data_IF_460261394780
#
_entry.id   IF_460261394780
#
_cell.length_a   1.000
_cell.length_b   1.000
_cell.length_c   1.000
_cell.angle_alpha   90.00
_cell.angle_beta   90.00
_cell.angle_gamma   90.00
#
_symmetry.space_group_name_H-M   'P 1'
#
loop_
_entity.id
_entity.type
_entity.pdbx_description
1 polymer ?
#
# COMPACT_ATOMS: atom_id res chain seq x y z
N UNK A 1 -21.05 28.51 -35.86
CA UNK A 1 -19.97 27.32 -35.97
C UNK A 1 -18.69 27.67 -35.22
N UNK A 2 -18.23 28.64 -34.46
CA UNK A 2 -17.32 28.98 -33.71
C UNK A 2 -17.32 28.63 -32.26
N UNK A 3 -18.67 28.40 -31.63
CA UNK A 3 -18.20 28.08 -30.29
C UNK A 3 -18.33 26.40 -29.94
N UNK A 4 -18.88 25.41 -31.10
CA UNK A 4 -18.66 24.01 -31.54
C UNK A 4 -17.10 24.06 -31.83
N UNK A 5 -16.26 24.70 -32.25
CA UNK A 5 -15.31 24.44 -33.01
C UNK A 5 -14.43 24.35 -31.90
N UNK A 6 -14.74 25.61 -30.81
CA UNK A 6 -13.93 25.84 -29.62
C UNK A 6 -13.87 24.58 -28.69
N UNK A 7 -15.01 24.38 -28.54
CA UNK A 7 -15.23 22.85 -27.73
C UNK A 7 -14.92 21.81 -27.81
N UNK A 8 -14.65 21.57 -29.29
CA UNK A 8 -13.95 20.48 -29.77
C UNK A 8 -12.69 20.62 -29.79
N UNK A 9 -11.80 21.45 -29.57
CA UNK A 9 -10.66 21.94 -29.55
C UNK A 9 -10.19 21.67 -28.38
N UNK A 10 -10.85 22.43 -26.97
CA UNK A 10 -10.56 22.05 -25.31
C UNK A 10 -10.95 20.40 -25.29
N UNK A 11 -11.80 20.23 -25.79
CA UNK A 11 -12.11 18.66 -25.85
C UNK A 11 -10.99 17.23 -26.24
N UNK A 12 -10.12 17.87 -27.71
CA UNK A 12 -9.16 16.99 -28.32
C UNK A 12 -8.09 18.04 -27.10
N UNK A 13 -7.90 18.86 -26.58
CA UNK A 13 -6.43 19.13 -25.57
C UNK A 13 -6.79 18.43 -24.44
N UNK A 14 -7.78 18.55 -23.73
CA UNK A 14 -8.24 17.67 -22.78
C UNK A 14 -7.58 15.88 -22.86
N UNK A 15 -8.50 15.53 -24.07
CA UNK A 15 -7.91 14.21 -24.18
C UNK A 15 -6.53 13.69 -24.79
N UNK A 16 -5.59 14.91 -25.01
CA UNK A 16 -4.25 14.23 -25.55
C UNK A 16 -3.30 14.70 -24.10
N UNK A 17 -3.88 15.72 -23.37
CA UNK A 17 -3.13 15.72 -22.05
C UNK A 17 -3.63 14.40 -20.79
N UNK A 18 -4.73 13.67 -21.00
CA UNK A 18 -5.04 12.82 -20.25
C UNK A 18 -4.52 11.58 -20.88
N UNK A 19 -4.24 11.33 -22.18
CA UNK A 19 -3.07 10.06 -22.90
C UNK A 19 -1.97 10.53 -22.62
N UNK A 20 -1.76 11.69 -22.22
CA UNK A 20 -0.31 11.74 -22.13
C UNK A 20 0.05 11.49 -20.36
N UNK A 21 -1.39 11.85 -19.70
CA UNK A 21 -1.03 11.39 -18.58
C UNK A 21 -0.23 9.87 -17.89
N UNK A 22 -1.52 9.32 -18.87
CA UNK A 22 -1.59 8.01 -18.69
C UNK A 22 0.02 7.29 -18.95
N UNK A 23 0.18 7.61 -20.35
CA UNK A 23 1.78 7.34 -20.73
C UNK A 23 2.89 7.26 -19.51
N UNK A 24 2.95 8.60 -19.47
CA UNK A 24 3.79 8.69 -17.89
C UNK A 24 2.97 8.06 -16.66
N UNK A 25 2.09 7.74 -16.55
CA UNK A 25 1.80 6.90 -15.47
C UNK A 25 2.51 5.19 -15.78
N UNK A 26 2.29 4.56 -16.81
CA UNK A 26 2.82 3.37 -17.64
C UNK A 26 4.19 3.48 -17.77
N UNK A 27 5.02 4.29 -17.92
CA UNK A 27 6.41 4.11 -17.92
C UNK A 27 6.97 4.38 -16.48
N UNK A 28 6.11 5.37 -15.59
CA UNK A 28 7.03 5.47 -14.69
C UNK A 28 6.64 4.03 -13.32
N UNK A 29 5.57 3.52 -13.72
CA UNK A 29 5.06 1.84 -12.88
C UNK A 29 6.27 0.75 -13.71
N UNK A 30 6.90 1.31 -15.20
CA UNK A 30 7.92 0.23 -15.58
C UNK A 30 9.29 0.53 -15.05
N UNK A 31 9.43 2.15 -15.08
CA UNK A 31 10.96 2.35 -14.70
C UNK A 31 10.97 2.12 -13.00
N UNK A 32 9.61 2.12 -12.25
CA UNK A 32 9.86 1.40 -10.78
C UNK A 32 9.93 0.22 -10.61
N UNK A 33 9.55 -0.75 -11.34
CA UNK A 33 9.59 -2.05 -11.41
C UNK A 33 11.01 -2.76 -11.72
N UNK A 34 11.30 -1.78 -13.12
CA UNK A 34 12.72 -2.37 -13.49
C UNK A 34 13.87 -2.39 -12.28
N UNK A 35 13.86 -0.87 -11.96
CA UNK A 35 14.99 -0.37 -10.55
C UNK A 35 14.60 -1.76 -9.54
N UNK A 36 13.11 -1.47 -8.99
CA UNK A 36 13.43 -3.09 -8.16
C UNK A 36 14.13 -4.30 -8.53
N UNK A 37 13.94 -4.82 -9.76
CA UNK A 37 14.05 -5.87 -10.35
C UNK A 37 15.87 -5.57 -10.17
N UNK A 38 16.74 -4.61 -10.58
CA UNK A 38 18.32 -4.43 -10.08
C UNK A 38 18.51 -4.75 -9.03
N UNK A 39 17.85 -4.00 -8.30
CA UNK A 39 17.89 -3.73 -6.58
C UNK A 39 18.02 -5.19 -6.35
N UNK A 40 16.88 -6.42 -6.63
CA UNK A 40 16.64 -7.33 -5.84
C UNK A 40 18.61 -8.40 -6.47
N UNK A 41 18.51 -7.78 -8.23
CA UNK A 41 19.35 -8.67 -8.89
C UNK A 41 21.28 -8.53 -8.00
N UNK A 42 21.06 -7.13 -7.83
CA UNK A 42 22.27 -6.77 -6.86
C UNK A 42 22.67 -7.21 -5.24
N UNK A 43 21.23 -7.51 -4.40
CA UNK A 43 21.59 -7.94 -3.27
C UNK A 43 21.44 -9.64 -3.62
N UNK A 44 21.16 -10.06 -4.56
CA UNK A 44 21.70 -11.57 -4.60
C UNK A 44 23.22 -11.79 -5.31
N UNK A 45 23.54 -11.37 -6.26
CA UNK A 45 24.99 -10.85 -6.42
C UNK A 45 25.82 -10.78 -5.34
N UNK A 46 25.42 -9.60 -4.57
CA UNK A 46 26.66 -9.32 -3.37
C UNK A 46 26.27 -10.18 -2.30
N UNK A 47 25.33 -11.64 -1.58
CA UNK A 47 25.13 -12.39 -0.89
C UNK A 47 25.82 -13.57 -1.87
N UNK A 48 26.12 -13.58 -3.28
CA UNK A 48 26.61 -14.77 -3.17
C UNK A 48 28.47 -14.74 -3.20
N UNK A 49 28.55 -12.95 -3.20
CA UNK A 49 30.30 -12.64 -2.59
C UNK A 49 30.46 -13.22 -1.09
N UNK A 50 29.78 -13.81 -0.68
CA UNK A 50 29.99 -13.31 1.00
C UNK A 50 30.42 -15.13 1.64
N UNK A 51 30.24 -15.48 0.59
CA UNK A 51 30.67 -16.80 1.24
C UNK A 51 32.28 -18.03 0.60
N UNK A 52 33.14 -17.33 2.08
CA UNK A 52 34.23 -17.77 1.93
C UNK A 52 34.41 -18.77 3.31
N UNK A 53 34.68 -19.49 2.79
CA UNK A 53 34.93 -20.62 4.19
C UNK A 53 36.51 -20.43 4.74
N UNK A 54 36.24 -20.29 6.04
CA UNK A 54 37.60 -20.13 6.48
C UNK A 54 37.61 -19.83 8.08
N UNK A 55 38.00 -21.15 8.80
CA UNK A 55 38.48 -21.49 9.74
C UNK A 55 37.54 -21.25 11.36
N UNK A 56 37.09 -22.84 11.76
CA UNK A 56 37.60 -23.73 12.68
C UNK A 56 38.64 -23.59 13.44
N UNK A 57 38.10 -23.13 14.93
CA UNK A 57 38.87 -23.23 16.24
C UNK A 57 38.49 -22.12 16.99
N UNK A 58 38.31 -22.36 18.07
CA UNK A 58 38.62 -22.01 19.41
C UNK A 58 37.21 -21.51 19.52
N UNK A 59 36.12 -21.64 20.92
CA UNK A 59 36.59 -22.02 21.94
C UNK A 59 35.35 -22.44 22.91
N UNK A 60 35.54 -23.33 23.73
CA UNK A 60 34.87 -23.86 24.50
C UNK A 60 34.01 -23.15 25.62
N UNK A 61 32.80 -22.91 25.98
CA UNK A 61 32.73 -22.69 27.35
C UNK A 61 31.84 -21.41 27.75
N UNK A 62 30.65 -21.15 27.61
CA UNK A 62 30.28 -20.86 29.11
C UNK A 62 28.39 -20.93 29.08
N UNK A 63 28.14 -22.13 29.63
CA UNK A 63 26.80 -22.14 29.90
C UNK A 63 27.03 -21.36 31.43
N UNK A 64 25.86 -20.61 31.58
CA UNK A 64 25.24 -20.10 32.70
C UNK A 64 24.32 -19.33 32.69
N UNK A 65 23.30 -20.48 33.15
CA UNK A 65 21.85 -20.20 33.37
C UNK A 65 21.36 -18.77 33.38
N UNK A 66 20.53 -18.04 32.79
CA UNK A 66 19.28 -17.24 33.71
C UNK A 66 18.13 -16.86 32.86
N UNK A 67 16.94 -16.74 32.95
CA UNK A 67 15.55 -17.61 33.47
C UNK A 67 14.74 -17.36 32.15
N UNK A 68 13.78 -18.84 31.91
CA UNK A 68 12.79 -18.59 31.12
C UNK A 68 11.74 -17.29 30.46
N UNK A 69 12.56 -16.76 29.54
CA UNK A 69 11.04 -16.47 28.93
C UNK A 69 11.07 -16.87 27.10
N UNK A 70 10.53 -17.49 27.13
CA UNK A 70 10.10 -18.35 25.85
C UNK A 70 9.29 -16.99 25.73
N UNK A 71 9.88 -16.35 24.91
CA UNK A 71 9.10 -15.39 23.75
C UNK A 71 8.75 -16.16 22.73
N UNK A 72 7.43 -16.80 22.88
CA UNK A 72 6.35 -17.33 21.91
C UNK A 72 6.74 -16.74 20.62
N UNK A 73 7.35 -16.83 20.15
CA UNK A 73 7.50 -16.70 18.14
C UNK A 73 6.35 -17.28 17.54
N UNK A 74 4.79 -17.01 18.45
CA UNK A 74 3.53 -17.28 17.59
C UNK A 74 3.60 -16.71 16.37
N UNK A 75 4.38 -17.43 15.37
CA UNK A 75 4.21 -16.85 13.79
C UNK A 75 2.28 -16.25 14.19
N UNK A 76 2.88 -14.91 13.59
CA UNK A 76 1.71 -13.89 13.68
C UNK A 76 0.18 -15.07 13.05
N UNK A 77 -0.82 -15.15 13.11
CA UNK A 77 -1.79 -15.92 12.39
C UNK A 77 -2.25 -14.34 11.80
N UNK A 78 -2.17 -14.48 10.04
CA UNK A 78 -3.09 -13.56 9.53
C UNK A 78 -4.61 -13.61 8.86
N UNK A 79 -4.89 -12.34 8.75
CA UNK A 79 -6.61 -12.84 8.41
C UNK A 79 -6.66 -11.85 7.04
N UNK A 80 -7.24 -12.10 6.07
CA UNK A 80 -7.68 -11.56 4.68
C UNK A 80 -9.04 -10.61 5.48
N UNK A 81 -8.63 -9.13 5.24
CA UNK A 81 -9.92 -8.33 5.38
C UNK A 81 -9.76 -7.52 4.42
N UNK A 82 -11.74 -7.27 4.16
CA UNK A 82 -11.94 -6.64 2.88
C UNK A 82 -12.63 -5.29 3.99
N UNK A 83 -11.42 -4.23 2.87
CA UNK A 83 -12.06 -2.42 3.29
C UNK A 83 -12.77 -2.05 2.35
N UNK A 84 -14.35 -1.34 2.76
CA UNK A 84 -14.94 -0.80 1.58
C UNK A 84 -15.19 1.03 2.50
N UNK A 85 -15.71 1.71 1.39
CA UNK A 85 -15.98 3.32 1.90
C UNK A 85 -16.89 3.85 0.20
N UNK A 86 -17.87 4.03 0.13
CA UNK A 86 -18.41 5.07 -0.34
C UNK A 86 -17.88 6.39 -0.66
N UNK A 87 -17.61 6.06 -1.97
CA UNK A 87 -16.92 8.13 -2.22
C UNK A 87 -16.91 7.67 -3.96
N UNK A 88 -17.37 9.21 -4.55
CA UNK A 88 -17.33 9.89 -5.27
C UNK A 88 -16.20 10.06 -5.70
N UNK A 89 -15.23 9.81 -7.11
CA UNK A 89 -13.99 10.35 -7.33
C UNK A 89 -14.37 11.52 -8.75
N UNK A 90 -13.56 12.07 -9.12
CA UNK A 90 -13.29 12.32 -10.39
C UNK A 90 -12.30 11.26 -11.41
N UNK A 91 -12.57 11.67 -12.68
CA UNK A 91 -11.36 10.93 -13.56
C UNK A 91 -9.71 11.17 -13.60
N UNK A 92 -9.36 10.08 -13.12
CA UNK A 92 -8.01 10.24 -12.98
C UNK A 92 -7.62 10.28 -11.41
N UNK A 93 -8.43 10.66 -10.51
CA UNK A 93 -8.08 9.66 -9.15
C UNK A 93 -8.05 8.53 -8.90
N UNK A 94 -7.53 7.78 -7.76
CA UNK A 94 -7.43 6.85 -7.27
C UNK A 94 -7.60 6.71 -5.73
N UNK A 95 -8.44 5.89 -5.11
CA UNK A 95 -8.84 6.06 -3.56
C UNK A 95 -7.56 4.68 -3.30
N UNK A 96 -7.01 5.33 -1.99
CA UNK A 96 -6.30 4.43 -1.02
C UNK A 96 -6.56 3.98 0.38
N UNK A 97 -5.71 3.38 0.86
CA UNK A 97 -6.20 3.01 2.58
C UNK A 97 -4.88 2.86 3.19
N UNK A 98 -4.46 4.17 3.87
CA UNK A 98 -2.77 4.42 4.58
C UNK A 98 -3.34 3.94 5.86
N UNK A 99 -2.20 2.96 6.92
CA UNK A 99 -2.25 3.00 8.15
C UNK A 99 -1.26 2.65 9.05
N UNK A 100 -1.40 2.20 10.37
CA UNK A 100 -0.17 1.76 11.35
C UNK A 100 0.70 0.91 10.67
N UNK A 101 -0.08 -0.37 10.36
CA UNK A 101 0.80 -1.31 9.37
C UNK A 101 1.60 -1.28 7.94
N UNK A 102 2.66 -2.00 8.52
CA UNK A 102 3.40 -2.57 7.30
C UNK A 102 2.42 -2.61 5.78
N UNK A 103 1.44 -3.47 6.04
CA UNK A 103 0.57 -3.56 4.79
C UNK A 103 -0.27 -2.53 4.61
N UNK A 104 -0.67 -1.51 5.14
CA UNK A 104 -1.54 -0.06 4.08
C UNK A 104 -0.14 0.70 4.52
N UNK A 105 1.01 0.84 4.61
CA UNK A 105 2.24 1.48 4.37
C UNK A 105 2.73 2.37 5.48
N UNK A 106 2.57 1.91 6.56
CA UNK A 106 2.82 2.47 7.65
C UNK A 106 2.36 4.64 7.71
N UNK A 107 1.65 4.98 7.26
CA UNK A 107 1.52 6.36 6.95
C UNK A 107 1.78 7.03 5.81
N UNK A 108 2.59 5.96 5.07
CA UNK A 108 3.38 6.74 3.97
C UNK A 108 2.06 6.35 2.89
N UNK A 109 1.31 7.21 2.43
CA UNK A 109 0.61 7.10 1.17
C UNK A 109 1.46 6.27 -0.24
N UNK A 110 2.71 6.58 -0.61
CA UNK A 110 3.40 5.84 -1.46
C UNK A 110 3.22 4.29 -1.37
N UNK A 111 3.03 3.81 -0.45
CA UNK A 111 2.95 2.26 0.24
C UNK A 111 2.08 2.05 0.74
N UNK A 112 0.56 2.77 0.58
CA UNK A 112 -0.51 2.72 0.61
C UNK A 112 -1.00 1.01 -0.29
N UNK A 113 -2.18 0.83 0.67
CA UNK A 113 -2.89 -0.22 -0.19
C UNK A 113 -4.31 0.33 -1.00
N UNK A 114 -4.00 0.28 -2.58
CA UNK A 114 -4.82 0.55 -3.17
C UNK A 114 -5.83 0.01 -3.35
N UNK A 115 -7.08 0.91 -3.41
CA UNK A 115 -8.53 0.35 -3.56
C UNK A 115 -8.68 0.03 -4.88
N UNK A 116 -9.79 -0.82 -5.27
CA UNK A 116 -10.58 -0.73 -6.49
C UNK A 116 -11.51 -0.11 -6.40
N UNK A 117 -12.50 0.60 -7.45
CA UNK A 117 -13.73 0.85 -7.73
C UNK A 117 -14.47 -0.53 -8.11
N UNK A 118 -15.65 -0.26 -7.95
CA UNK A 118 -16.81 -0.87 -8.18
C UNK A 118 -18.19 -0.59 -7.66
N UNK A 119 -19.08 -0.63 -8.93
CA UNK A 119 -20.94 -0.24 -8.57
C UNK A 119 -21.03 0.88 -7.60
N UNK A 120 -21.34 1.63 -7.94
CA UNK A 120 -22.67 2.73 -6.70
C UNK A 120 -21.39 3.23 -6.16
N UNK A 121 -20.19 3.46 -6.92
CA UNK A 121 -19.09 4.25 -5.89
C UNK A 121 -18.17 3.55 -5.33
N UNK A 122 -18.67 2.68 -4.80
CA UNK A 122 -17.94 1.96 -3.68
C UNK A 122 -16.32 1.54 -3.48
N UNK A 123 -15.60 2.36 -3.18
CA UNK A 123 -13.79 1.37 -3.42
C UNK A 123 -14.05 0.01 -2.19
N UNK A 124 -13.05 -0.78 -2.86
CA UNK A 124 -13.14 -1.82 -2.42
C UNK A 124 -11.22 -2.33 -1.90
N UNK A 125 -11.03 -2.48 -1.16
CA UNK A 125 -9.54 -2.98 -0.77
C UNK A 125 -9.20 -4.60 -0.22
N UNK A 126 -8.56 -5.24 -0.68
CA UNK A 126 -8.24 -6.45 0.20
C UNK A 126 -7.06 -6.39 0.92
N UNK A 127 -6.72 -6.45 2.57
CA UNK A 127 -5.63 -6.51 2.75
C UNK A 127 -5.59 -7.90 3.51
N UNK A 128 -3.93 -8.32 3.82
CA UNK A 128 -3.94 -9.59 4.84
C UNK A 128 -3.23 -8.54 6.31
N UNK A 129 -3.67 -9.12 6.94
CA UNK A 129 -3.21 -8.20 8.42
C UNK A 129 -2.75 -9.58 9.30
N UNK A 130 -2.07 -9.36 10.57
CA UNK A 130 -1.85 -10.00 11.40
C UNK A 130 -3.01 -9.49 12.31
N UNK A 131 -3.32 -11.41 13.07
CA UNK A 131 -4.89 -11.20 14.05
C UNK A 131 -4.23 -10.63 15.32
N UNK A 132 -5.03 -10.55 16.05
CA UNK A 132 -5.14 -10.43 17.05
C UNK A 132 -4.34 -8.91 17.74
N UNK A 133 -4.37 -7.77 16.55
CA UNK A 133 -4.07 -6.32 16.72
C UNK A 133 -4.45 -5.45 16.06
N UNK A 134 -4.48 -4.16 16.86
CA UNK A 134 -5.33 -2.72 16.93
C UNK A 134 -4.34 -2.11 15.84
N UNK A 135 -5.50 -1.91 14.70
CA UNK A 135 -5.17 -0.88 13.48
C UNK A 135 -5.50 0.24 13.30
N UNK A 136 -4.74 1.52 13.09
CA UNK A 136 -5.40 2.53 12.70
C UNK A 136 -5.11 3.09 11.32
N UNK A 137 -6.00 3.36 10.56
CA UNK A 137 -6.02 3.78 9.63
C UNK A 137 -6.90 5.26 8.93
N UNK A 138 -6.88 5.51 7.77
CA UNK A 138 -7.48 6.14 6.96
C UNK A 138 -7.72 6.15 5.23
N UNK A 139 -8.41 6.66 4.97
CA UNK A 139 -8.94 6.68 3.70
C UNK A 139 -8.39 7.95 2.98
N UNK A 140 -7.15 7.83 1.79
CA UNK A 140 -6.78 8.82 0.85
C UNK A 140 -7.17 9.24 -0.60
N UNK A 141 -7.19 10.02 -1.06
CA UNK A 141 -7.37 9.90 -2.93
C UNK A 141 -6.13 10.82 -3.19
N UNK A 142 -5.92 10.13 -4.09
CA UNK A 142 -4.79 10.21 -4.61
C UNK A 142 -4.87 11.02 -6.09
N UNK A 143 -4.76 12.24 -6.00
CA UNK A 143 -4.75 13.31 -7.47
C UNK A 143 -4.14 13.15 -8.83
N UNK A 144 -3.75 11.65 -8.92
CA UNK A 144 -2.95 11.54 -9.83
C UNK A 144 -1.32 12.28 -10.28
N UNK A 145 -0.53 12.33 -8.99
CA UNK A 145 0.54 12.96 -9.02
C UNK A 145 0.41 14.55 -8.73
N UNK A 146 -0.96 15.64 -8.48
CA UNK A 146 -1.00 16.37 -7.72
C UNK A 146 -1.09 16.63 -6.18
N UNK A 147 -0.81 15.56 -5.46
CA UNK A 147 -1.27 15.30 -4.24
C UNK A 147 -2.00 14.47 -3.45
N UNK A 148 -2.58 14.18 -2.61
CA UNK A 148 -3.15 14.04 -1.89
C UNK A 148 -4.51 14.23 -1.18
N UNK A 149 -5.51 13.93 -0.78
CA UNK A 149 -6.65 14.70 0.21
C UNK A 149 -6.99 13.44 1.41
N UNK A 150 -6.75 13.51 2.76
CA UNK A 150 -7.26 12.76 3.34
C UNK A 150 -8.88 13.28 3.66
N UNK A 151 -8.80 11.54 4.39
CA UNK A 151 -10.75 11.64 4.38
C UNK A 151 -10.49 12.56 5.91
N UNK A 152 -11.67 13.23 6.00
CA UNK A 152 -11.65 14.53 7.24
C UNK A 152 -11.74 13.28 8.50
N UNK A 153 -11.88 14.19 9.47
CA UNK A 153 -12.04 13.72 11.25
C UNK A 153 -10.84 12.76 11.54
N UNK A 154 -11.06 11.75 12.76
CA UNK A 154 -10.15 11.06 13.09
C UNK A 154 -9.71 9.98 12.36
N UNK A 155 -9.00 8.95 13.11
CA UNK A 155 -8.18 7.81 12.37
C UNK A 155 -9.31 6.90 12.57
N UNK A 156 -9.96 5.58 11.83
CA UNK A 156 -10.54 4.61 11.75
C UNK A 156 -9.43 3.82 12.70
N UNK A 157 -10.26 3.07 13.73
CA UNK A 157 -9.71 1.84 14.59
C UNK A 157 -10.50 0.34 13.99
N UNK A 158 -9.71 -0.34 13.85
CA UNK A 158 -9.94 -1.66 13.52
C UNK A 158 -8.71 -2.54 14.11
N UNK A 159 -10.18 -3.98 14.82
CA UNK A 159 -9.11 -4.68 15.30
C UNK A 159 -9.53 -6.04 14.99
N UNK A 160 -8.35 -6.81 14.43
CA UNK A 160 -8.38 -7.92 13.36
C UNK A 160 -8.80 -9.26 14.24
N UNK A 161 -9.92 -9.66 13.77
CA UNK A 161 -10.20 -11.25 14.64
C UNK A 161 -10.27 -12.12 13.52
N UNK A 162 -9.89 -13.45 13.88
CA UNK A 162 -10.37 -14.39 13.02
C UNK A 162 -11.33 -14.44 11.92
N UNK A 163 -12.52 -13.84 12.29
CA UNK A 163 -14.16 -13.57 11.56
C UNK A 163 -14.36 -12.25 11.00
N UNK A 164 -13.39 -11.47 11.20
CA UNK A 164 -13.48 -10.24 10.56
C UNK A 164 -13.34 -10.18 8.69
N UNK A 165 -14.25 -10.42 8.09
CA UNK A 165 -13.54 -10.51 6.51
C UNK A 165 -14.41 -9.14 5.87
N UNK A 166 -14.98 -8.29 6.24
CA UNK A 166 -15.25 -6.83 6.10
C UNK A 166 -15.27 -5.89 6.64
N UNK A 167 -14.82 -5.18 6.82
CA UNK A 167 -15.25 -3.34 7.12
C UNK A 167 -15.66 -2.32 6.00
N UNK A 168 -16.80 -2.17 6.54
CA UNK A 168 -17.68 -0.81 5.76
C UNK A 168 -17.67 0.15 6.35
N UNK A 169 -16.65 1.14 5.97
CA UNK A 169 -16.95 2.40 6.65
C UNK A 169 -17.68 3.60 5.92
N UNK A 170 -17.95 5.14 6.47
CA UNK A 170 -18.49 6.36 5.78
C UNK A 170 -16.98 7.62 5.70
N UNK A 171 -16.84 7.79 4.57
CA UNK A 171 -15.93 8.89 4.29
C UNK A 171 -15.74 9.65 5.43
N UNK A 172 -14.83 9.76 6.35
CA UNK A 172 -14.39 10.79 7.17
C UNK A 172 -15.52 10.91 8.51
N UNK A 173 -15.85 9.31 8.75
CA UNK A 173 -16.88 9.11 10.07
C UNK A 173 -15.56 7.88 10.67
N UNK A 174 -14.64 8.40 11.41
CA UNK A 174 -13.89 7.86 11.74
C UNK A 174 -13.53 8.41 13.37
#
# INVERSE_FOLDING_TARGET
>A
DGRAALQEDISRRYREKYLLALHKRQVRLYESAWEECIRREQLSQTSKQRWHPLNRSFRSQLCSSRPDQREQHTVPAYADVGFSVKYDTFPGQDLCLAGTCPELGEWDVSRSAGMAWSEGNVWLAKVTLPRDIKVEYKYVVRLGGLGEIWEPGNNHFFEVNESSRLRGDQWGAG
#
